data_IF_588135438784
#
_entry.id   IF_588135438784
#
_cell.length_a   1.000
_cell.length_b   1.000
_cell.length_c   1.000
_cell.angle_alpha   90.00
_cell.angle_beta   90.00
_cell.angle_gamma   90.00
#
_symmetry.space_group_name_H-M   'P 1'
#
loop_
_entity.id
_entity.type
_entity.pdbx_description
1 polymer ?
#
# COMPACT_ATOMS: atom_id res chain seq x y z
N UNK A 1 -12.01 5.11 -37.85
CA UNK A 1 -12.37 6.39 -37.00
C UNK A 1 -11.40 6.22 -36.32
N UNK A 2 -11.12 7.57 -36.01
CA UNK A 2 -9.33 7.84 -35.20
C UNK A 2 -9.61 7.66 -33.56
N UNK A 3 -8.52 7.46 -32.92
CA UNK A 3 -8.21 6.82 -31.44
C UNK A 3 -8.34 7.76 -30.55
N UNK A 4 -9.04 8.51 -30.48
CA UNK A 4 -9.49 9.87 -29.40
C UNK A 4 -10.08 10.61 -28.98
N UNK A 5 -11.34 9.31 -28.99
CA UNK A 5 -12.74 9.79 -28.38
C UNK A 5 -13.52 9.64 -27.30
N UNK A 6 -12.44 9.21 -26.27
CA UNK A 6 -12.49 8.47 -24.85
C UNK A 6 -11.84 9.72 -23.85
N UNK A 7 -11.37 10.83 -23.88
CA UNK A 7 -11.19 11.60 -22.69
C UNK A 7 -11.64 12.93 -23.10
N UNK A 8 -12.22 13.48 -24.41
CA UNK A 8 -12.75 14.51 -24.78
C UNK A 8 -14.09 15.24 -24.00
N UNK A 9 -14.95 14.16 -23.74
CA UNK A 9 -16.26 14.61 -22.73
C UNK A 9 -15.98 14.54 -21.16
N UNK A 10 -14.78 14.69 -21.23
CA UNK A 10 -14.29 14.55 -19.40
C UNK A 10 -13.76 16.05 -19.01
N UNK A 11 -12.91 16.85 -19.73
CA UNK A 11 -12.13 18.05 -19.75
C UNK A 11 -12.41 19.18 -20.31
N UNK A 12 -14.44 19.10 -20.94
CA UNK A 12 -14.83 20.61 -21.38
C UNK A 12 -15.13 20.99 -20.17
N UNK A 13 -14.47 20.59 -18.67
CA UNK A 13 -15.25 21.58 -18.09
C UNK A 13 -13.90 22.35 -17.59
N UNK A 14 -12.02 21.77 -17.97
CA UNK A 14 -11.33 22.48 -17.17
C UNK A 14 -10.69 23.33 -18.04
N UNK A 15 -10.68 23.37 -19.46
CA UNK A 15 -10.10 24.14 -20.43
C UNK A 15 -8.68 24.28 -19.90
N UNK A 16 -7.42 23.78 -20.44
CA UNK A 16 -6.11 23.33 -21.39
C UNK A 16 -5.77 22.57 -22.06
N UNK A 17 -4.78 22.69 -22.41
CA UNK A 17 -4.32 22.01 -23.97
C UNK A 17 -2.83 21.48 -24.17
N UNK A 18 -2.77 20.33 -24.36
CA UNK A 18 -1.26 19.54 -24.57
C UNK A 18 -0.27 19.83 -25.52
N UNK A 19 0.93 19.37 -25.45
CA UNK A 19 2.00 18.95 -26.22
C UNK A 19 2.59 17.26 -25.26
N UNK A 20 2.91 16.73 -26.28
CA UNK A 20 3.76 16.13 -27.71
C UNK A 20 4.97 15.52 -27.05
N UNK A 21 4.76 14.00 -26.65
CA UNK A 21 5.45 12.99 -27.74
C UNK A 21 6.70 12.48 -27.35
N UNK A 22 7.57 11.46 -27.46
CA UNK A 22 8.57 10.50 -28.17
C UNK A 22 8.69 9.11 -27.35
N UNK A 23 9.23 8.30 -28.27
CA UNK A 23 8.97 6.57 -28.26
C UNK A 23 10.41 5.88 -27.75
N UNK A 24 10.17 4.73 -26.85
CA UNK A 24 10.78 3.60 -27.43
C UNK A 24 12.41 3.41 -27.01
N UNK A 25 12.78 1.71 -26.50
CA UNK A 25 13.17 0.78 -27.05
C UNK A 25 13.86 -0.44 -25.87
N UNK A 26 13.97 -1.50 -26.36
CA UNK A 26 13.83 -2.98 -25.86
C UNK A 26 14.70 -3.72 -26.03
N UNK A 27 15.15 -5.18 -25.52
CA UNK A 27 15.89 -5.52 -24.43
C UNK A 27 16.95 -6.87 -25.40
N UNK A 28 17.08 -7.94 -23.62
CA UNK A 28 17.86 -8.95 -23.53
C UNK A 28 18.71 -8.93 -23.10
N UNK A 29 18.59 -10.16 -21.79
CA UNK A 29 19.13 -11.92 -21.71
C UNK A 29 19.56 -12.36 -20.51
N UNK A 30 19.04 -13.27 -20.37
CA UNK A 30 19.44 -14.79 -19.88
C UNK A 30 20.07 -15.06 -18.28
N UNK A 31 19.41 -16.05 -17.74
CA UNK A 31 19.88 -16.94 -17.05
C UNK A 31 20.75 -17.36 -15.87
N UNK A 32 20.06 -17.33 -14.24
CA UNK A 32 19.90 -18.70 -13.57
C UNK A 32 19.89 -19.02 -12.64
N UNK A 33 18.80 -19.37 -11.94
CA UNK A 33 18.62 -19.74 -10.46
C UNK A 33 19.23 -20.38 -9.18
N UNK A 34 19.37 -19.46 -8.20
CA UNK A 34 19.46 -19.98 -6.43
C UNK A 34 19.08 -19.46 -5.46
N UNK A 35 18.66 -19.88 -4.42
CA UNK A 35 18.22 -19.93 -3.08
C UNK A 35 17.90 -18.70 -2.73
N UNK A 36 16.51 -18.69 -2.25
CA UNK A 36 15.76 -16.99 -2.04
C UNK A 36 16.71 -15.90 -0.63
N UNK A 37 17.45 -16.85 -0.44
CA UNK A 37 17.78 -15.98 1.16
C UNK A 37 19.68 -15.88 0.87
N UNK A 38 20.19 -16.32 0.25
CA UNK A 38 21.74 -16.32 -0.47
C UNK A 38 21.69 -14.80 -1.09
N UNK A 39 22.92 -14.16 -1.14
CA UNK A 39 23.28 -12.88 -1.23
C UNK A 39 23.34 -12.31 -2.59
N UNK A 40 22.33 -13.36 -3.55
CA UNK A 40 21.77 -13.00 -4.93
C UNK A 40 20.85 -11.95 -4.88
N UNK A 41 19.62 -11.71 -3.87
CA UNK A 41 18.81 -11.04 -4.10
C UNK A 41 19.63 -9.49 -3.34
N UNK A 42 20.85 -9.46 -3.61
CA UNK A 42 21.52 -7.64 -3.29
C UNK A 42 21.97 -7.30 -4.39
N UNK A 43 22.16 -7.42 -5.74
CA UNK A 43 22.82 -7.00 -6.20
C UNK A 43 22.14 -6.71 -7.86
N UNK A 44 20.48 -7.21 -8.10
CA UNK A 44 19.86 -6.85 -8.98
C UNK A 44 19.35 -5.54 -9.42
N UNK A 45 18.92 -4.78 -8.12
CA UNK A 45 18.16 -3.19 -7.99
C UNK A 45 18.35 -2.09 -8.40
N UNK A 46 19.86 -2.28 -9.07
CA UNK A 46 20.10 -0.90 -9.87
C UNK A 46 20.09 -0.85 -11.29
N UNK A 47 19.43 -0.91 -11.83
CA UNK A 47 19.13 0.17 -13.32
C UNK A 47 17.97 0.92 -13.58
N UNK A 48 18.42 1.80 -13.91
CA UNK A 48 18.29 3.53 -14.13
C UNK A 48 16.89 3.68 -14.55
N UNK A 49 16.55 4.72 -14.18
CA UNK A 49 15.83 6.48 -15.09
C UNK A 49 14.11 5.33 -15.52
N UNK A 50 13.27 6.06 -14.61
CA UNK A 50 12.09 6.80 -14.68
C UNK A 50 11.83 7.54 -13.09
N UNK A 51 12.24 8.75 -12.83
CA UNK A 51 11.89 9.22 -11.33
C UNK A 51 10.57 9.65 -11.21
N UNK A 52 9.49 9.11 -10.22
CA UNK A 52 7.72 8.83 -10.39
C UNK A 52 7.72 9.57 -8.73
N UNK A 53 8.48 10.46 -8.44
CA UNK A 53 8.31 11.17 -7.04
C UNK A 53 8.45 12.50 -6.86
N UNK A 54 8.61 13.33 -7.90
CA UNK A 54 8.20 14.57 -8.05
C UNK A 54 7.06 15.12 -7.52
N UNK A 55 6.95 15.49 -5.55
CA UNK A 55 5.71 15.85 -5.07
C UNK A 55 5.67 17.69 -6.30
N UNK A 56 4.85 17.83 -6.64
CA UNK A 56 4.30 19.69 -6.84
C UNK A 56 4.11 20.01 -4.96
N UNK A 57 4.84 19.92 -4.11
CA UNK A 57 4.79 20.88 -3.11
C UNK A 57 4.39 22.24 -3.62
N UNK A 58 2.95 22.66 -3.34
CA UNK A 58 3.59 24.85 -3.19
C UNK A 58 4.52 25.00 -2.91
N UNK A 59 5.67 25.10 -3.37
CA UNK A 59 6.66 25.28 -2.54
C UNK A 59 6.94 26.52 -2.61
N UNK A 60 6.99 27.54 -1.83
CA UNK A 60 7.41 28.57 -1.28
C UNK A 60 8.29 27.91 -0.29
N UNK A 61 8.66 26.98 -0.11
CA UNK A 61 9.77 26.35 0.93
C UNK A 61 10.89 25.76 0.11
N UNK A 62 11.78 26.60 0.70
CA UNK A 62 13.57 26.42 0.29
C UNK A 62 13.75 24.80 0.99
N UNK A 63 14.46 24.03 -0.25
CA UNK A 63 14.74 22.73 -0.01
C UNK A 63 15.38 22.18 1.28
N UNK A 64 15.15 22.18 2.54
CA UNK A 64 16.08 22.22 3.28
C UNK A 64 16.92 20.53 3.24
N UNK A 65 18.28 21.18 3.03
CA UNK A 65 19.46 20.14 3.23
C UNK A 65 19.43 19.59 4.55
N UNK A 66 19.60 18.35 4.87
CA UNK A 66 19.60 17.49 6.07
C UNK A 66 21.06 17.68 6.01
N UNK A 67 21.51 18.42 7.00
CA UNK A 67 23.05 18.45 7.43
C UNK A 67 23.10 17.21 8.74
N UNK A 68 23.72 16.08 8.18
CA UNK A 68 24.65 15.23 8.85
C UNK A 68 23.39 14.00 8.97
N UNK A 69 22.94 13.41 7.96
CA UNK A 69 21.93 11.79 8.07
C UNK A 69 22.38 10.91 7.24
N UNK A 70 23.30 9.97 7.23
CA UNK A 70 24.26 9.07 7.06
C UNK A 70 23.28 8.47 6.42
N UNK A 71 22.46 8.29 5.40
CA UNK A 71 21.72 7.40 4.39
C UNK A 71 21.93 5.94 4.15
N UNK A 72 23.77 6.14 4.00
CA UNK A 72 24.18 5.03 3.45
C UNK A 72 24.08 4.56 4.88
N UNK A 73 24.43 4.57 6.09
CA UNK A 73 24.60 3.95 7.35
C UNK A 73 23.10 3.35 8.08
N UNK A 74 22.05 4.12 7.81
CA UNK A 74 20.77 3.86 7.82
C UNK A 74 20.65 2.33 7.10
N UNK A 75 20.48 2.84 5.38
CA UNK A 75 20.64 1.40 4.28
C UNK A 75 21.66 0.28 5.18
N UNK A 76 22.33 0.48 5.83
CA UNK A 76 23.41 -0.44 5.80
C UNK A 76 22.24 -1.35 7.70
N UNK A 77 22.23 -0.27 8.37
CA UNK A 77 21.67 -0.44 9.53
C UNK A 77 20.29 -1.48 9.31
N UNK A 78 19.60 -1.30 8.97
CA UNK A 78 18.17 -1.66 8.37
C UNK A 78 18.17 -2.76 7.79
N UNK A 79 19.54 -2.50 6.22
CA UNK A 79 19.62 -4.21 5.70
C UNK A 79 20.14 -5.60 6.45
N UNK A 80 20.96 -4.87 7.61
CA UNK A 80 21.87 -5.92 8.74
C UNK A 80 20.42 -6.44 9.05
N UNK A 81 19.53 -5.29 10.51
CA UNK A 81 18.76 -5.99 11.38
C UNK A 81 17.33 -6.72 10.21
N UNK A 82 17.45 -6.77 8.79
CA UNK A 82 16.88 -7.69 8.16
C UNK A 82 16.82 -8.73 8.62
N UNK A 83 18.49 -9.11 7.69
CA UNK A 83 19.65 -10.19 7.83
C UNK A 83 19.69 -10.59 9.21
N UNK A 84 19.56 -9.97 10.04
CA UNK A 84 19.46 -10.83 11.38
C UNK A 84 18.44 -11.16 12.07
N UNK A 85 17.90 -10.62 11.28
CA UNK A 85 15.83 -10.80 12.23
C UNK A 85 15.85 -10.65 13.57
N UNK A 86 16.56 -8.76 13.31
CA UNK A 86 16.19 -7.96 14.66
C UNK A 86 15.45 -7.08 14.75
N UNK A 87 14.69 -6.35 12.90
CA UNK A 87 13.90 -5.56 12.69
C UNK A 87 12.66 -5.48 13.21
N UNK A 88 12.81 -5.15 14.92
CA UNK A 88 11.77 -5.07 15.93
C UNK A 88 11.12 -3.64 15.79
N UNK A 89 10.59 -2.98 14.63
CA UNK A 89 9.92 -2.05 14.31
C UNK A 89 9.06 -1.67 14.68
N UNK A 90 7.90 -2.65 14.47
CA UNK A 90 6.39 -2.28 14.71
C UNK A 90 6.35 -3.84 15.75
N UNK A 91 6.29 -3.02 17.15
CA UNK A 91 5.33 -3.79 18.39
C UNK A 91 3.93 -4.00 18.45
N UNK A 92 3.56 -4.65 17.90
CA UNK A 92 2.42 -5.13 18.33
C UNK A 92 1.87 -4.91 19.91
N UNK A 93 0.95 -4.00 20.14
CA UNK A 93 0.39 -3.93 21.75
C UNK A 93 -0.32 -4.94 22.13
N UNK A 94 -0.06 -5.62 23.39
CA UNK A 94 -0.23 -7.18 23.89
C UNK A 94 -1.88 -7.16 23.87
N UNK A 95 -2.82 -5.92 23.92
CA UNK A 95 -3.95 -5.80 23.72
C UNK A 95 -4.42 -5.89 21.82
N UNK A 96 -4.10 -5.83 21.06
CA UNK A 96 -4.17 -5.99 20.01
C UNK A 96 -3.80 -7.14 20.05
N UNK A 97 -2.35 -7.48 19.93
CA UNK A 97 -2.52 -9.03 19.84
C UNK A 97 -3.09 -10.07 20.08
N UNK A 98 -3.89 -9.82 21.24
CA UNK A 98 -4.81 -10.90 22.22
C UNK A 98 -6.20 -10.86 21.70
N UNK A 99 -6.58 -9.51 20.42
CA UNK A 99 -7.68 -9.20 19.45
C UNK A 99 -7.60 -10.37 18.35
N UNK A 100 -6.53 -10.26 18.12
CA UNK A 100 -5.96 -11.08 16.54
C UNK A 100 -6.04 -12.37 16.91
N UNK A 101 -5.36 -12.95 18.21
CA UNK A 101 -5.36 -14.00 18.30
C UNK A 101 -6.66 -14.80 18.97
N UNK A 102 -7.76 -13.93 19.05
CA UNK A 102 -9.03 -14.51 19.11
C UNK A 102 -9.80 -14.72 17.57
N UNK A 103 -9.61 -13.43 17.01
CA UNK A 103 -9.75 -13.73 15.61
C UNK A 103 -9.77 -14.74 14.65
N UNK A 104 -8.39 -14.72 14.95
CA UNK A 104 -7.87 -15.85 14.38
C UNK A 104 -8.42 -17.99 14.85
N UNK A 105 -9.05 -18.25 16.23
CA UNK A 105 -9.45 -18.98 16.34
C UNK A 105 -10.93 -19.28 15.70
N UNK A 106 -10.91 -20.67 15.45
CA UNK A 106 -11.88 -21.56 14.74
C UNK A 106 -13.18 -21.39 15.34
N UNK A 107 -13.86 -20.62 16.47
CA UNK A 107 -14.87 -19.74 17.14
C UNK A 107 -14.23 -19.02 17.90
N UNK A 108 -15.08 -17.68 17.90
CA UNK A 108 -14.68 -16.19 18.70
C UNK A 108 -16.11 -15.95 19.13
N UNK A 109 -15.90 -15.34 20.40
CA UNK A 109 -17.19 -14.90 20.82
C UNK A 109 -16.84 -12.79 20.33
N UNK A 110 -17.91 -12.60 19.10
CA UNK A 110 -17.86 -11.44 19.25
C UNK A 110 -18.06 -10.70 20.15
N UNK A 111 -18.70 -10.68 21.35
CA UNK A 111 -19.19 -9.51 22.56
C UNK A 111 -17.68 -9.47 23.06
N UNK A 112 -16.66 -10.66 23.26
CA UNK A 112 -15.55 -10.08 23.63
C UNK A 112 -14.53 -9.03 22.58
N UNK A 113 -14.66 -9.45 21.66
CA UNK A 113 -14.18 -8.81 21.09
C UNK A 113 -14.62 -7.31 20.73
N UNK A 114 -15.51 -6.73 20.74
CA UNK A 114 -16.76 -5.56 20.40
C UNK A 114 -16.27 -5.19 21.92
N UNK A 115 -15.85 -5.72 23.17
CA UNK A 115 -15.69 -4.78 24.55
C UNK A 115 -14.06 -4.50 24.16
N UNK A 116 -13.57 -5.35 23.50
CA UNK A 116 -11.90 -4.95 23.33
C UNK A 116 -11.50 -3.88 22.29
N UNK A 117 -12.03 -3.97 21.24
CA UNK A 117 -12.12 -2.89 20.13
C UNK A 117 -12.44 -1.57 20.92
N UNK A 118 -13.70 -1.51 22.17
CA UNK A 118 -14.63 -0.16 21.91
C UNK A 118 -13.57 0.62 23.29
N UNK A 119 -12.45 -0.23 23.47
CA UNK A 119 -11.42 0.67 24.02
C UNK A 119 -10.88 1.71 23.53
N UNK A 120 -10.58 1.48 22.26
CA UNK A 120 -10.23 2.67 21.29
C UNK A 120 -11.31 2.97 20.68
N UNK A 121 -11.21 4.47 20.70
CA UNK A 121 -12.45 5.25 20.15
C UNK A 121 -11.99 5.49 18.51
N UNK A 122 -10.61 5.25 18.46
CA UNK A 122 -9.96 5.74 17.58
C UNK A 122 -10.06 4.28 16.60
N UNK A 123 -9.89 3.00 16.47
CA UNK A 123 -9.86 1.98 16.35
C UNK A 123 -11.79 1.67 15.91
N UNK A 124 -12.44 1.87 16.84
CA UNK A 124 -14.09 2.03 16.64
C UNK A 124 -14.59 2.54 15.69
N UNK A 125 -14.04 4.03 16.13
CA UNK A 125 -14.54 4.69 14.56
C UNK A 125 -13.71 3.97 13.28
N UNK A 126 -12.66 3.93 12.92
CA UNK A 126 -11.85 3.02 11.71
C UNK A 126 -12.60 2.01 10.92
N UNK A 127 -13.13 0.82 11.92
CA UNK A 127 -13.24 -0.05 11.70
C UNK A 127 -15.10 0.37 11.06
N UNK A 128 -15.56 1.17 12.07
CA UNK A 128 -17.26 1.62 11.29
C UNK A 128 -17.15 2.33 9.99
N UNK A 129 -15.78 3.20 9.92
CA UNK A 129 -15.66 3.69 8.45
C UNK A 129 -15.72 2.88 7.80
N UNK A 130 -14.61 1.94 7.45
CA UNK A 130 -14.35 0.79 6.51
C UNK A 130 -15.82 0.06 6.11
N UNK A 131 -16.30 -0.38 7.25
CA UNK A 131 -17.87 -1.36 7.08
C UNK A 131 -18.73 -0.67 6.54
N UNK A 132 -18.51 0.77 6.64
CA UNK A 132 -19.87 1.47 5.96
C UNK A 132 -19.08 1.87 4.73
N UNK A 133 -17.77 2.08 4.32
CA UNK A 133 -17.86 2.06 2.96
C UNK A 133 -18.74 1.66 1.46
N UNK A 134 -18.58 2.20 0.24
CA UNK A 134 -19.59 1.87 -0.38
C UNK A 134 -19.04 0.14 -1.48
N UNK A 135 -17.71 -0.22 -1.09
CA UNK A 135 -17.38 -1.41 -1.05
C UNK A 135 -18.77 -2.46 0.09
N UNK A 136 -18.22 -2.30 1.07
CA UNK A 136 -18.89 -2.79 1.96
C UNK A 136 -20.36 -2.79 2.62
N UNK A 137 -20.81 -1.55 2.25
CA UNK A 137 -22.31 -0.92 2.55
C UNK A 137 -23.15 -2.19 1.58
N UNK A 138 -24.20 -2.39 2.17
CA UNK A 138 -25.38 -3.24 1.97
C UNK A 138 -26.62 -2.18 1.74
N UNK A 139 -26.39 -1.33 1.49
CA UNK A 139 -27.77 -0.40 1.77
C UNK A 139 -27.93 0.26 3.02
N UNK A 140 -27.21 -0.08 4.07
CA UNK A 140 -27.86 -0.15 5.68
C UNK A 140 -26.03 0.57 6.40
N UNK A 141 -26.57 1.67 7.05
CA UNK A 141 -25.11 2.73 7.63
C UNK A 141 -25.03 1.66 9.28
N UNK A 142 -23.94 1.05 9.03
CA UNK A 142 -23.59 0.65 10.32
C UNK A 142 -23.20 1.52 11.62
N UNK A 143 -23.63 1.34 12.83
CA UNK A 143 -23.46 2.35 14.10
C UNK A 143 -22.76 1.85 15.24
N UNK A 144 -22.79 0.28 14.91
CA UNK A 144 -22.33 -0.97 15.81
C UNK A 144 -21.56 -1.57 15.80
N UNK A 145 -20.03 -1.75 16.85
CA UNK A 145 -18.97 -2.59 15.74
C UNK A 145 -19.15 -3.63 15.74
N UNK A 146 -20.32 -4.30 16.69
CA UNK A 146 -20.83 -5.98 16.23
C UNK A 146 -21.06 -6.07 15.14
N UNK A 147 -21.90 -5.45 14.49
CA UNK A 147 -22.73 -4.92 13.15
C UNK A 147 -21.36 -5.08 12.03
N UNK A 148 -20.28 -4.15 12.14
CA UNK A 148 -19.21 -4.48 11.75
C UNK A 148 -18.21 -5.05 11.45
N UNK A 149 -17.91 -5.71 12.43
CA UNK A 149 -17.17 -7.27 12.70
C UNK A 149 -18.06 -8.14 11.72
N UNK A 150 -19.45 -7.97 11.67
CA UNK A 150 -20.08 -9.12 10.73
C UNK A 150 -19.96 -8.81 9.43
N UNK A 151 -19.69 -7.70 9.37
CA UNK A 151 -20.06 -7.44 7.68
C UNK A 151 -18.63 -7.36 6.88
N UNK A 152 -17.41 -6.69 7.98
CA UNK A 152 -16.11 -7.17 7.40
C UNK A 152 -15.33 -7.98 6.90
N UNK A 153 -15.83 -9.18 8.15
CA UNK A 153 -14.97 -10.63 8.69
C UNK A 153 -13.75 -10.49 9.62
N UNK A 154 -13.24 -11.91 10.08
CA UNK A 154 -12.04 -11.34 11.00
C UNK A 154 -10.88 -11.07 10.18
N UNK A 155 -10.25 -11.73 9.23
CA UNK A 155 -9.65 -11.41 8.02
C UNK A 155 -9.08 -9.73 7.80
N UNK A 156 -10.01 -9.36 7.90
CA UNK A 156 -10.34 -7.30 7.38
C UNK A 156 -9.86 -7.06 8.63
N UNK A 157 -10.65 -7.39 9.89
CA UNK A 157 -10.48 -6.77 10.97
C UNK A 157 -9.12 -7.01 11.44
N UNK A 158 -8.36 -8.07 11.17
CA UNK A 158 -6.88 -8.26 11.86
C UNK A 158 -6.44 -7.53 11.02
N UNK A 159 -6.40 -7.21 9.66
CA UNK A 159 -5.52 -6.41 8.71
C UNK A 159 -5.99 -4.92 9.30
N UNK A 160 -6.87 -4.20 9.52
CA UNK A 160 -7.23 -3.07 10.21
C UNK A 160 -5.78 -2.98 12.03
N UNK A 161 -6.52 -3.91 12.26
CA UNK A 161 -5.49 -3.81 13.90
C UNK A 161 -3.92 -3.58 13.53
N UNK A 162 -3.48 -4.64 12.55
CA UNK A 162 -2.00 -4.54 12.21
C UNK A 162 -1.86 -3.24 11.66
N UNK A 163 -2.53 -2.42 11.29
CA UNK A 163 -2.36 -1.08 10.31
C UNK A 163 -2.73 -0.31 11.67
N UNK A 164 -3.76 -0.20 12.78
CA UNK A 164 -3.73 0.46 13.85
C UNK A 164 -2.56 0.29 14.46
N UNK A 165 -1.86 -0.82 15.13
CA UNK A 165 -1.15 -1.12 15.59
C UNK A 165 -0.36 -0.21 15.41
N UNK A 166 0.59 -0.65 14.24
CA UNK A 166 1.57 0.74 13.57
C UNK A 166 1.43 1.92 13.61
N UNK A 167 0.09 2.31 13.90
CA UNK A 167 -0.56 4.15 13.94
C UNK A 167 0.17 4.20 15.42
N UNK A 168 -0.32 3.60 16.00
CA UNK A 168 -0.38 4.03 17.60
C UNK A 168 1.64 3.62 18.00
N UNK A 169 2.44 2.93 17.31
CA UNK A 169 3.37 3.49 17.55
C UNK A 169 4.45 4.30 17.15
N UNK A 170 3.73 5.15 16.30
CA UNK A 170 4.50 6.23 15.64
C UNK A 170 3.60 7.59 16.65
N UNK A 171 4.68 8.26 17.62
CA UNK A 171 4.11 9.23 18.45
C UNK A 171 4.66 10.69 18.02
N UNK A 172 5.92 10.50 17.03
CA UNK A 172 6.72 11.45 16.64
C UNK A 172 5.74 12.60 15.97
N UNK A 173 5.90 13.89 16.52
CA UNK A 173 4.99 14.84 16.26
C UNK A 173 5.42 15.11 14.37
N UNK A 174 6.81 15.20 13.95
CA UNK A 174 7.61 15.32 12.99
C UNK A 174 6.95 14.30 11.77
N UNK A 175 6.52 13.58 12.27
CA UNK A 175 6.10 12.06 10.68
C UNK A 175 4.74 11.57 11.44
N UNK A 176 3.93 11.82 12.13
CA UNK A 176 2.70 11.83 12.46
C UNK A 176 1.49 12.02 11.17
N UNK A 177 2.29 12.82 10.73
CA UNK A 177 1.04 13.67 9.89
C UNK A 177 1.37 12.77 8.39
N UNK A 178 2.89 12.61 8.09
CA UNK A 178 3.25 11.79 6.97
C UNK A 178 2.58 10.16 6.95
N UNK A 179 2.63 9.38 8.07
CA UNK A 179 2.63 8.09 8.62
C UNK A 179 0.75 8.25 8.34
N UNK A 180 -0.25 9.22 8.34
CA UNK A 180 -1.32 8.81 9.09
C UNK A 180 -1.97 9.52 6.91
N UNK A 181 -1.05 10.31 6.33
CA UNK A 181 -1.65 10.18 5.26
C UNK A 181 -0.66 8.39 4.42
N UNK A 182 0.44 8.18 4.88
CA UNK A 182 0.54 6.75 4.32
C UNK A 182 -0.90 5.62 4.52
N UNK A 183 -1.30 5.74 5.99
CA UNK A 183 -2.18 4.61 6.17
C UNK A 183 -3.72 5.50 5.35
N UNK A 184 -3.94 6.46 5.10
CA UNK A 184 -5.30 6.85 4.52
C UNK A 184 -4.85 6.43 3.07
N UNK A 185 -3.69 6.57 2.49
CA UNK A 185 -3.72 5.55 0.92
C UNK A 185 -3.36 4.25 1.14
N UNK A 186 -3.03 3.61 1.88
CA UNK A 186 -3.24 2.14 2.47
C UNK A 186 -4.60 2.00 2.44
N UNK A 187 -5.57 2.59 3.26
CA UNK A 187 -6.87 2.47 3.72
C UNK A 187 -7.58 2.37 1.97
N UNK A 188 -7.22 3.48 1.41
CA UNK A 188 -7.88 3.58 -0.15
C UNK A 188 -7.35 2.25 -1.18
N UNK A 189 -6.14 1.75 -1.26
CA UNK A 189 -5.52 0.80 -1.80
C UNK A 189 -6.34 -0.22 -1.17
N UNK A 190 -6.46 -0.99 0.03
CA UNK A 190 -7.38 -2.10 -0.14
C UNK A 190 -8.79 -1.56 -0.36
N UNK A 191 -9.42 -0.84 -0.15
CA UNK A 191 -10.97 -1.02 -0.62
C UNK A 191 -10.91 -1.01 -2.15
N UNK A 192 -9.79 -0.55 -3.16
CA UNK A 192 -10.18 -0.81 -4.24
C UNK A 192 -9.66 -1.84 -4.74
N UNK A 193 -8.69 -2.58 -3.62
CA UNK A 193 -7.88 -4.16 -4.40
C UNK A 193 -9.58 -5.00 -3.94
N UNK A 194 -10.12 -4.72 -2.76
CA UNK A 194 -11.00 -5.50 -2.93
C UNK A 194 -12.23 -5.09 -3.69
N UNK A 195 -12.56 -4.21 -4.02
CA UNK A 195 -14.08 -3.97 -4.91
C UNK A 195 -13.42 -5.04 -6.41
N UNK A 196 -11.86 -4.72 -6.69
CA UNK A 196 -11.37 -4.91 -8.19
C UNK A 196 -11.73 -6.62 -8.43
N UNK A 197 -11.30 -6.72 -6.91
CA UNK A 197 -11.39 -8.79 -6.64
C UNK A 197 -12.39 -9.33 -6.85
N UNK A 198 -13.25 -8.59 -6.97
CA UNK A 198 -15.18 -8.91 -7.01
C UNK A 198 -15.09 -9.52 -8.36
N UNK A 199 -14.37 -9.10 -9.42
CA UNK A 199 -14.02 -9.14 -10.64
C UNK A 199 -12.99 -9.67 -11.51
N UNK A 200 -11.80 -9.90 -10.73
CA UNK A 200 -10.55 -10.14 -11.40
C UNK A 200 -9.58 -10.83 -10.91
N UNK A 201 -10.26 -11.05 -9.20
CA UNK A 201 -9.34 -11.88 -8.68
C UNK A 201 -9.87 -12.48 -7.17
N UNK A 202 -10.04 -14.16 -7.36
CA UNK A 202 -10.94 -14.53 -6.35
C UNK A 202 -10.92 -14.70 -4.88
N UNK A 203 -9.97 -13.97 -4.54
CA UNK A 203 -9.67 -13.76 -2.72
C UNK A 203 -9.98 -12.40 -2.73
N UNK A 204 -10.98 -12.22 -2.39
CA UNK A 204 -10.70 -10.63 -1.95
C UNK A 204 -10.51 -10.27 -0.36
N UNK A 205 -10.40 -11.24 0.49
CA UNK A 205 -10.06 -10.92 1.54
C UNK A 205 -8.25 -10.71 1.81
N UNK A 206 -7.48 -11.79 1.01
CA UNK A 206 -6.31 -11.22 0.42
C UNK A 206 -6.07 -10.37 0.07
N UNK A 207 -6.87 -9.86 -1.51
CA UNK A 207 -6.84 -8.34 -1.91
C UNK A 207 -6.89 -7.18 -0.92
N UNK A 208 -7.75 -7.02 0.08
CA UNK A 208 -7.99 -6.43 1.31
C UNK A 208 -6.74 -6.46 1.92
N UNK A 209 -6.28 -7.53 2.63
CA UNK A 209 -4.87 -7.88 3.33
C UNK A 209 -3.65 -7.14 2.70
N UNK A 210 -3.50 -7.61 1.39
CA UNK A 210 -2.82 -7.10 0.87
C UNK A 210 -2.15 -5.69 0.73
N UNK A 211 -3.65 -4.66 0.32
CA UNK A 211 -3.97 -3.59 0.03
C UNK A 211 -3.55 -2.88 1.31
N UNK A 212 -4.16 -3.14 2.21
CA UNK A 212 -3.77 -2.29 3.55
C UNK A 212 -2.36 -2.52 4.07
N UNK A 213 -1.28 -3.35 4.14
CA UNK A 213 -0.55 -3.34 3.69
C UNK A 213 0.37 -3.55 3.05
N UNK A 214 0.40 -3.22 1.98
CA UNK A 214 1.21 -2.50 0.80
C UNK A 214 2.60 -1.75 1.34
N UNK A 215 2.18 -0.81 1.66
CA UNK A 215 2.48 0.09 2.08
C UNK A 215 3.48 0.17 3.88
N UNK A 216 3.69 -1.11 4.50
CA UNK A 216 3.95 -0.82 5.93
C UNK A 216 5.25 -0.75 5.86
N UNK A 217 5.82 -1.08 5.01
CA UNK A 217 7.32 -0.87 4.90
C UNK A 217 7.69 0.76 5.26
N UNK A 218 6.73 1.29 4.86
CA UNK A 218 7.40 2.95 4.87
C UNK A 218 6.80 3.42 6.37
N UNK A 219 6.21 2.92 6.92
CA UNK A 219 5.72 3.34 8.20
C UNK A 219 6.91 2.51 9.03
N UNK A 220 7.14 1.62 8.93
CA UNK A 220 8.53 1.10 9.45
C UNK A 220 9.79 2.17 9.67
N UNK A 221 9.73 2.23 7.74
CA UNK A 221 11.10 3.77 7.68
C UNK A 221 10.94 4.47 8.92
N UNK A 222 9.78 4.94 8.82
CA UNK A 222 9.54 6.52 9.45
C UNK A 222 9.56 6.29 10.56
N UNK A 223 9.33 5.70 11.58
CA UNK A 223 9.68 5.08 13.08
C UNK A 223 11.29 4.92 13.56
N UNK A 224 11.89 4.59 12.52
CA UNK A 224 13.29 4.07 12.75
C UNK A 224 13.77 5.22 12.63
N UNK A 225 13.83 6.02 11.50
CA UNK A 225 14.41 7.59 12.04
C UNK A 225 14.20 8.26 12.70
N UNK A 226 12.77 8.55 13.22
CA UNK A 226 12.48 9.07 14.17
C UNK A 226 13.32 7.83 15.59
N UNK A 227 13.42 6.48 16.30
CA UNK A 227 13.64 6.37 17.35
C UNK A 227 15.23 6.55 17.30
N UNK A 228 16.16 5.72 16.18
CA UNK A 228 17.47 5.47 16.21
C UNK A 228 18.47 6.90 15.59
N UNK A 229 17.97 7.48 14.78
CA UNK A 229 18.35 8.54 14.77
C UNK A 229 17.92 9.91 14.98
N UNK A 230 19.09 10.64 16.51
CA UNK A 230 18.70 11.99 16.71
C UNK A 230 18.22 13.11 16.07
N UNK A 231 17.34 12.96 15.07
CA UNK A 231 16.71 14.23 14.37
C UNK A 231 16.57 15.67 14.96
N UNK A 232 16.55 16.48 14.59
CA UNK A 232 16.67 17.43 15.19
C UNK A 232 14.74 17.76 15.12
N UNK A 233 14.42 18.65 16.23
CA UNK A 233 13.16 18.76 16.12
C UNK A 233 12.55 19.69 15.23
N UNK A 234 13.41 20.58 14.64
CA UNK A 234 12.98 21.36 13.25
C UNK A 234 12.94 20.65 11.73
N UNK A 235 13.50 19.72 11.99
CA UNK A 235 13.68 18.81 10.97
C UNK A 235 12.14 18.43 10.25
N UNK A 236 12.51 18.92 8.85
CA UNK A 236 11.19 18.63 8.17
C UNK A 236 11.49 17.63 7.22
N UNK A 237 11.24 15.78 7.83
CA UNK A 237 11.00 14.44 6.97
C UNK A 237 10.78 14.47 5.56
N UNK A 238 10.01 15.51 5.19
CA UNK A 238 9.56 15.21 4.00
C UNK A 238 10.27 15.83 2.53
N UNK A 239 11.89 16.27 3.01
CA UNK A 239 12.49 16.00 1.94
C UNK A 239 12.68 14.75 0.80
N UNK A 240 13.45 15.40 -0.30
CA UNK A 240 13.69 14.14 -1.41
C UNK A 240 14.54 12.66 -1.12
N UNK A 241 15.05 13.05 0.27
CA UNK A 241 15.87 12.39 0.68
C UNK A 241 15.13 10.98 1.02
N UNK A 242 14.26 11.23 1.86
CA UNK A 242 14.14 10.25 2.80
C UNK A 242 12.72 9.73 1.72
N UNK A 243 12.15 9.65 0.64
CA UNK A 243 11.02 9.38 -0.27
C UNK A 243 11.99 9.32 -1.57
N UNK A 244 12.76 9.55 -1.87
CA UNK A 244 14.06 9.57 -3.37
C UNK A 244 15.09 7.93 -2.92
N UNK A 245 15.92 8.58 -1.87
CA UNK A 245 17.01 7.61 -1.88
C UNK A 245 15.76 5.67 -0.79
N UNK A 246 15.21 6.47 0.40
CA UNK A 246 15.64 5.13 1.25
C UNK A 246 13.87 4.45 0.82
N UNK A 247 13.14 4.50 0.92
CA UNK A 247 12.21 4.26 0.92
C UNK A 247 11.93 3.85 -0.61
N UNK A 248 11.97 3.80 -1.68
CA UNK A 248 11.97 3.23 -2.92
C UNK A 248 13.04 1.86 -2.88
N UNK A 249 13.98 1.83 -2.06
CA UNK A 249 15.19 0.32 -1.89
C UNK A 249 14.83 -0.20 -1.12
N UNK A 250 13.71 0.13 0.56
CA UNK A 250 13.86 -0.59 1.16
C UNK A 250 12.18 -1.26 1.59
N UNK A 251 11.41 -0.39 1.13
CA UNK A 251 10.33 -0.53 1.97
C UNK A 251 9.34 -1.90 1.65
N UNK A 252 9.37 -2.09 0.41
CA UNK A 252 9.16 -3.24 -0.11
C UNK A 252 9.36 -4.54 0.82
N UNK A 253 10.79 -4.44 0.50
CA UNK A 253 11.52 -5.42 1.46
C UNK A 253 11.23 -5.44 3.35
N UNK A 254 11.58 -4.57 3.92
CA UNK A 254 10.93 -3.97 5.18
C UNK A 254 9.97 -4.69 5.25
N UNK A 255 8.64 -3.95 4.27
CA UNK A 255 7.16 -4.50 4.34
C UNK A 255 6.91 -6.31 4.42
N UNK A 256 7.71 -6.40 2.98
CA UNK A 256 7.95 -7.92 3.26
C UNK A 256 8.23 -9.13 4.41
N UNK A 257 9.48 -8.62 4.99
CA UNK A 257 9.94 -8.66 6.52
C UNK A 257 8.87 -9.18 7.61
N UNK A 258 8.06 -7.72 7.87
CA UNK A 258 6.95 -7.63 8.43
C UNK A 258 5.82 -8.74 8.27
N UNK A 259 5.63 -8.71 7.05
CA UNK A 259 4.99 -9.55 6.76
C UNK A 259 5.17 -11.35 6.98
N UNK A 260 6.54 -11.19 7.10
CA UNK A 260 7.15 -12.67 7.92
C UNK A 260 6.92 -13.09 8.83
N UNK A 261 7.10 -11.93 9.83
CA UNK A 261 7.19 -12.00 11.48
C UNK A 261 5.57 -11.91 12.01
N UNK A 262 5.35 -11.52 11.38
CA UNK A 262 3.23 -11.68 11.51
C UNK A 262 2.99 -12.56 11.32
N UNK A 263 3.74 -13.83 10.02
CA UNK A 263 3.46 -15.23 9.81
C UNK A 263 1.74 -14.76 9.09
N UNK A 264 2.18 -13.89 7.83
CA UNK A 264 1.37 -13.94 6.53
C UNK A 264 1.38 -15.10 5.62
N UNK A 265 0.25 -15.43 4.49
CA UNK A 265 0.16 -16.01 3.47
C UNK A 265 1.43 -15.18 2.75
N UNK A 266 2.24 -16.83 2.02
CA UNK A 266 3.12 -16.31 1.12
C UNK A 266 2.78 -15.18 0.20
N UNK A 267 1.47 -15.16 -0.76
CA UNK A 267 0.76 -14.62 -1.80
C UNK A 267 0.81 -13.52 -1.19
N UNK A 268 0.43 -12.88 -0.16
CA UNK A 268 0.62 -11.58 0.59
C UNK A 268 1.81 -11.12 0.49
N UNK A 269 2.55 -11.63 0.79
CA UNK A 269 4.39 -11.35 1.62
C UNK A 269 5.01 -10.66 0.17
N UNK A 270 4.62 -11.84 -0.88
CA UNK A 270 4.97 -11.37 -2.19
C UNK A 270 4.28 -10.43 -2.91
N UNK A 271 2.94 -10.01 -2.60
CA UNK A 271 2.41 -8.83 -3.21
C UNK A 271 3.13 -7.84 -2.33
N UNK A 272 3.49 -7.57 -1.50
CA UNK A 272 4.05 -6.56 -0.38
C UNK A 272 5.39 -5.94 -1.81
N UNK A 273 5.86 -7.37 -1.38
CA UNK A 273 7.17 -6.83 -1.70
C UNK A 273 7.82 -7.12 -3.07
N UNK A 274 6.69 -6.70 -4.13
CA UNK A 274 6.64 -6.86 -5.33
C UNK A 274 5.82 -5.70 -6.02
N UNK A 275 4.81 -5.11 -5.36
CA UNK A 275 3.77 -4.08 -5.63
C UNK A 275 3.70 -3.14 -6.64
N UNK A 276 5.12 -2.81 -6.43
CA UNK A 276 5.90 -1.79 -7.82
C UNK A 276 6.18 -2.36 -8.95
N UNK A 277 6.33 -3.97 -8.96
CA UNK A 277 7.43 -4.24 -10.25
C UNK A 277 6.38 -5.69 -9.79
N UNK A 278 5.61 -5.87 -10.30
CA UNK A 278 4.68 -7.53 -10.84
C UNK A 278 5.37 -8.54 -11.45
N UNK A 279 6.45 -7.97 -12.44
CA UNK A 279 6.95 -8.66 -13.13
C UNK A 279 8.30 -9.73 -12.54
N UNK A 280 8.61 -9.29 -11.20
CA UNK A 280 9.17 -9.61 -10.28
C UNK A 280 8.98 -10.79 -9.58
N UNK A 281 7.37 -10.72 -9.92
CA UNK A 281 6.70 -12.18 -8.62
C UNK A 281 7.61 -13.16 -10.00
N UNK A 282 7.41 -13.29 -11.15
CA UNK A 282 7.78 -14.60 -11.80
C UNK A 282 9.27 -15.29 -12.25
N UNK A 283 9.89 -14.81 -11.29
CA UNK A 283 11.63 -14.94 -11.41
C UNK A 283 11.85 -15.61 -9.76
N UNK A 284 10.95 -15.30 -8.91
CA UNK A 284 11.03 -15.95 -7.74
C UNK A 284 10.61 -17.77 -7.61
N UNK A 285 11.19 -18.14 -7.35
CA UNK A 285 11.49 -19.87 -7.64
C UNK A 285 10.21 -19.91 -6.61
N UNK A 286 9.39 -19.68 -5.75
CA UNK A 286 8.28 -20.58 -4.83
C UNK A 286 7.06 -19.32 -5.41
N UNK A 287 6.93 -19.01 -5.89
CA UNK A 287 5.98 -18.02 -6.41
C UNK A 287 4.39 -18.93 -6.97
N UNK A 288 3.77 -18.26 -6.99
CA UNK A 288 2.44 -19.12 -6.98
C UNK A 288 1.86 -17.80 -8.26
N UNK A 289 1.04 -18.54 -9.10
CA UNK A 289 0.28 -17.81 -10.00
C UNK A 289 -0.87 -16.46 -9.34
N UNK A 290 -1.43 -17.31 -7.96
CA UNK A 290 -2.15 -16.48 -6.93
C UNK A 290 -1.26 -15.08 -6.95
N UNK A 291 -0.21 -15.29 -6.16
CA UNK A 291 0.69 -14.59 -5.58
C UNK A 291 0.99 -13.19 -7.03
N UNK A 292 1.47 -13.81 -8.38
CA UNK A 292 1.06 -12.77 -9.15
C UNK A 292 0.25 -11.73 -9.66
N UNK A 293 -1.12 -13.04 -9.52
CA UNK A 293 -2.60 -11.72 -10.05
C UNK A 293 -2.80 -10.98 -8.63
N UNK A 294 -2.44 -11.25 -7.72
CA UNK A 294 -2.76 -10.42 -6.53
C UNK A 294 -1.42 -9.38 -6.21
N UNK A 295 -0.52 -9.76 -6.69
CA UNK A 295 0.36 -8.22 -6.90
C UNK A 295 0.03 -7.65 -8.23
N UNK A 296 -0.18 -7.84 -9.36
CA UNK A 296 -0.93 -6.99 -10.26
C UNK A 296 -2.37 -6.28 -9.98
N UNK A 297 -2.86 -6.98 -9.10
CA UNK A 297 -4.05 -6.24 -8.32
C UNK A 297 -3.57 -4.96 -7.40
N UNK A 298 -2.91 -5.02 -6.72
CA UNK A 298 -2.13 -3.88 -6.01
C UNK A 298 -1.77 -3.16 -6.53
N UNK A 299 -0.93 -3.20 -7.54
CA UNK A 299 -0.24 -2.55 -8.48
C UNK A 299 -0.85 -1.26 -9.02
N UNK A 300 -1.69 -2.22 -9.49
CA UNK A 300 -3.58 -1.35 -10.13
C UNK A 300 -4.38 -0.41 -9.29
N UNK A 301 -4.73 -1.34 -7.91
CA UNK A 301 -4.98 -0.29 -6.92
C UNK A 301 -4.43 0.88 -6.24
N UNK A 302 -3.11 0.74 -6.61
CA UNK A 302 -2.07 2.03 -5.88
C UNK A 302 -2.07 3.11 -6.90
N UNK A 303 -2.06 2.67 -8.24
CA UNK A 303 -2.69 3.73 -9.16
C UNK A 303 -3.40 4.19 -9.05
N UNK A 304 -4.77 3.36 -9.34
CA UNK A 304 -5.98 4.13 -8.99
C UNK A 304 -6.51 5.04 -7.59
N UNK A 305 -5.44 4.71 -6.60
CA UNK A 305 -5.76 5.49 -5.37
C UNK A 305 -4.82 6.60 -5.31
N UNK A 306 -3.82 6.75 -6.25
CA UNK A 306 -2.99 8.10 -6.64
C UNK A 306 -4.16 8.98 -7.53
N UNK A 307 -4.67 8.35 -8.91
CA UNK A 307 -4.88 9.28 -9.92
C UNK A 307 -6.67 9.83 -9.11
N UNK A 308 -6.68 9.11 -8.09
CA UNK A 308 -8.10 9.65 -7.33
C UNK A 308 -7.44 10.52 -5.72
N UNK A 309 -6.08 10.95 -5.77
CA UNK A 309 -5.62 11.97 -5.24
C UNK A 309 -5.30 11.48 -3.74
N UNK A 310 -5.34 9.99 -3.55
CA UNK A 310 -5.54 9.03 -2.28
C UNK A 310 -4.10 9.05 -1.94
N UNK A 311 -3.21 9.67 -1.95
CA UNK A 311 -1.61 9.64 -2.26
C UNK A 311 -0.84 10.49 -2.87
N UNK A 312 0.05 10.10 -3.46
CA UNK A 312 1.18 11.13 -4.14
C UNK A 312 0.17 11.00 -5.73
N UNK A 313 -0.53 12.48 -6.11
CA UNK A 313 -1.11 12.84 -7.20
C UNK A 313 -0.57 11.92 -8.58
N UNK A 314 -0.95 11.62 -9.52
CA UNK A 314 -0.66 11.30 -10.91
C UNK A 314 -1.27 12.31 -11.54
N UNK A 315 -0.64 13.00 -12.49
CA UNK A 315 -1.43 14.00 -13.41
C UNK A 315 -2.42 13.40 -14.24
N UNK A 316 -2.05 12.40 -14.84
CA UNK A 316 -3.10 11.86 -16.16
C UNK A 316 -1.71 10.15 -16.64
N UNK A 317 -3.10 9.09 -16.18
CA UNK A 317 -2.01 7.86 -16.68
C UNK A 317 -3.30 6.99 -17.74
N UNK A 318 -3.26 6.48 -19.23
CA UNK A 318 -3.61 5.06 -19.63
C UNK A 318 -3.62 4.44 -18.68
N UNK A 319 -4.32 3.51 -17.45
CA UNK A 319 -4.46 2.61 -16.92
C UNK A 319 -4.50 1.13 -17.73
N UNK A 320 -5.49 1.19 -18.73
CA UNK A 320 -5.45 0.02 -19.64
C UNK A 320 -4.12 -0.44 -20.28
N UNK A 321 -3.19 0.94 -20.64
CA UNK A 321 -1.53 0.41 -21.00
C UNK A 321 -1.04 -0.45 -20.02
N UNK A 322 -1.58 -0.62 -18.93
CA UNK A 322 -0.55 -1.55 -17.75
C UNK A 322 -0.02 -2.60 -17.80
N UNK A 323 0.53 -3.49 -18.01
CA UNK A 323 0.86 -4.56 -18.36
C UNK A 323 0.19 -5.75 -17.55
N UNK A 324 -0.03 -4.59 -16.25
CA UNK A 324 -0.87 -5.22 -14.95
C UNK A 324 -2.38 -5.54 -15.21
N UNK A 325 -2.73 -4.54 -15.97
CA UNK A 325 -4.43 -4.39 -16.23
C UNK A 325 -4.48 -6.06 -17.34
N UNK A 326 -3.55 -5.84 -18.17
CA UNK A 326 -3.52 -6.60 -18.98
C UNK A 326 -3.65 -8.22 -18.63
N UNK A 327 -2.76 -8.38 -17.48
CA UNK A 327 -2.96 -9.67 -17.05
C UNK A 327 -3.55 -9.83 -16.04
N UNK A 328 -4.37 -9.19 -15.51
CA UNK A 328 -5.95 -9.26 -14.83
C UNK A 328 -7.20 -9.48 -15.87
N UNK A 329 -6.74 -8.63 -17.50
CA UNK A 329 -8.10 -8.96 -18.23
C UNK A 329 -8.80 -7.71 -18.18
N UNK A 330 -8.31 -6.93 -17.28
CA UNK A 330 -8.78 -5.61 -17.08
C UNK A 330 -8.56 -4.55 -18.78
N UNK A 331 -9.71 -5.16 -19.49
CA UNK A 331 -9.82 -4.41 -21.09
C UNK A 331 -10.37 -3.21 -20.76
N UNK A 332 -10.19 -1.93 -22.06
CA UNK A 332 -10.88 -1.13 -22.26
C UNK A 332 -12.07 -1.29 -22.79
N UNK A 333 -12.99 -1.97 -22.37
CA UNK A 333 -14.51 -2.37 -22.86
C UNK A 333 -15.31 -1.23 -22.14
N UNK A 334 -16.54 -1.21 -22.73
CA UNK A 334 -17.64 0.08 -21.99
C UNK A 334 -18.22 -1.01 -20.70
N UNK A 335 -18.21 -2.47 -20.79
CA UNK A 335 -18.50 -2.59 -19.15
C UNK A 335 -17.30 -2.65 -18.71
N UNK A 336 -16.27 -2.97 -18.55
CA UNK A 336 -15.18 -2.38 -17.93
C UNK A 336 -15.01 -1.03 -17.33
N UNK A 337 -15.10 -0.32 -18.14
CA UNK A 337 -14.94 1.36 -17.78
C UNK A 337 -16.56 1.80 -17.17
N UNK A 338 -17.59 1.24 -16.75
CA UNK A 338 -18.69 1.14 -16.44
C UNK A 338 -18.49 0.92 -15.20
N UNK A 339 -17.82 -0.49 -15.00
CA UNK A 339 -17.49 -0.73 -13.35
C UNK A 339 -16.38 -0.46 -12.35
N UNK A 340 -14.93 0.78 -13.48
CA UNK A 340 -14.25 1.12 -13.06
C UNK A 340 -15.19 2.79 -12.40
N UNK A 341 -15.75 3.18 -13.38
CA UNK A 341 -16.51 4.60 -12.79
C UNK A 341 -17.49 4.58 -11.45
N UNK A 342 -17.51 3.50 -10.83
CA UNK A 342 -18.08 2.87 -9.60
C UNK A 342 -16.72 3.49 -8.52
N UNK A 343 -15.56 3.09 -8.53
CA UNK A 343 -14.61 3.32 -7.73
C UNK A 343 -14.75 5.24 -7.16
N UNK A 344 -14.82 5.97 -7.43
CA UNK A 344 -15.26 6.90 -6.77
C UNK A 344 -15.83 7.35 -5.75
N UNK A 345 -16.78 6.59 -6.01
CA UNK A 345 -18.07 6.28 -5.47
C UNK A 345 -17.95 5.47 -3.81
N UNK A 346 -16.89 4.84 -3.77
CA UNK A 346 -16.29 3.89 -2.61
C UNK A 346 -15.84 5.04 -1.59
N UNK A 347 -15.34 6.17 -1.88
CA UNK A 347 -14.62 7.14 -0.86
C UNK A 347 -15.76 8.22 -0.54
N UNK A 348 -17.06 8.37 -0.77
CA UNK A 348 -18.28 9.45 -1.04
C UNK A 348 -19.25 9.41 0.05
N UNK A 349 -19.05 8.52 0.85
CA UNK A 349 -20.19 8.08 2.61
C UNK A 349 -19.75 9.73 3.04
N UNK A 350 -20.65 10.60 2.72
CA UNK A 350 -21.10 11.45 3.40
C UNK A 350 -21.13 11.02 5.23
N UNK A 351 -20.42 10.66 6.38
CA UNK A 351 -20.71 10.99 7.18
C UNK A 351 -22.07 11.77 8.13
#
# INVERSE_FOLDING_TARGET
MPKGALISSFFSFLGLSKKDEIDSVDPHSGQEARSILDDGFVSEFANENELWWEMEIESSAKPIVFDHIDLYAIQRGLKEKIRFNKLSLIEIPENIMKIINILNSKEFDYIKIEGMIQQSAVLTGEIIKIANSAVYSRGFKVTRIRDALTRLGPNKVNAILYLHATMESIKDPRIVHLAKSIILHSQAVAQIASYLSHRYYPDPDNAFLAGILHDIGKLAILKELTEQYDLPLKTQIASDLCFGDLMPILHERIGAYIGKSWNLENDVITSIACHHSPSQVKIMNDSTEMAFALTNLIHVSDIFARLLGRGNYLAEMDIFSLAACGHLGIEDTPDTRSFLNNIPGIFNIKY
#
